data_IF_550843015500
#
_entry.id   IF_550843015500
#
_cell.length_a   1.000
_cell.length_b   1.000
_cell.length_c   1.000
_cell.angle_alpha   90.00
_cell.angle_beta   90.00
_cell.angle_gamma   90.00
#
_symmetry.space_group_name_H-M   'P 1'
#
loop_
_entity.id
_entity.type
_entity.pdbx_description
1 polymer ?
#
# COMPACT_ATOMS: atom_id res chain seq x y z
N UNK A 1 10.95 -9.05 -7.65
CA UNK A 1 11.35 -8.20 -6.79
C UNK A 1 13.10 -8.80 -7.03
N UNK A 2 13.24 -9.96 -6.82
CA UNK A 2 14.70 -10.58 -6.52
C UNK A 2 15.35 -10.48 -8.11
N UNK A 3 14.83 -10.44 -8.97
CA UNK A 3 16.22 -10.16 -10.62
C UNK A 3 16.18 -8.34 -10.11
N UNK A 4 15.30 -7.94 -9.81
CA UNK A 4 15.06 -6.26 -9.59
C UNK A 4 16.80 -5.37 -8.78
N UNK A 5 17.27 -6.54 -7.70
CA UNK A 5 18.61 -6.62 -6.88
C UNK A 5 19.55 -6.61 -8.30
N UNK A 6 19.21 -7.54 -8.92
CA UNK A 6 20.80 -7.69 -9.45
C UNK A 6 20.61 -6.72 -11.03
N UNK A 7 20.16 -5.57 -10.93
CA UNK A 7 20.24 -4.50 -11.83
C UNK A 7 21.32 -3.61 -11.43
N UNK A 8 22.23 -3.58 -12.90
CA UNK A 8 23.59 -2.69 -12.48
C UNK A 8 23.69 -1.92 -11.38
N UNK A 9 22.59 -1.01 -11.76
CA UNK A 9 22.15 0.46 -11.15
C UNK A 9 22.01 0.23 -9.63
N UNK A 10 21.46 -0.97 -9.07
CA UNK A 10 21.19 -1.52 -7.46
C UNK A 10 22.15 -2.07 -6.71
N UNK A 11 23.01 -2.96 -8.09
CA UNK A 11 23.55 -4.34 -7.16
C UNK A 11 24.59 -3.71 -6.48
N UNK A 12 25.39 -3.11 -6.82
CA UNK A 12 26.23 -2.21 -5.85
C UNK A 12 26.13 -1.79 -4.57
N UNK A 13 24.75 -1.14 -4.70
CA UNK A 13 24.59 -0.49 -3.32
C UNK A 13 23.94 -1.51 -2.20
N UNK A 14 23.94 -2.75 -2.53
CA UNK A 14 23.25 -3.99 -1.59
C UNK A 14 24.62 -5.04 -1.55
N UNK A 15 25.76 -4.72 -1.86
CA UNK A 15 26.87 -5.71 -2.11
C UNK A 15 27.38 -5.54 -0.56
N UNK A 16 27.80 -6.53 -0.12
CA UNK A 16 28.44 -6.78 1.04
C UNK A 16 27.28 -6.86 2.20
N UNK A 17 26.15 -6.32 1.86
CA UNK A 17 25.11 -6.46 2.41
C UNK A 17 24.79 -7.99 3.29
N UNK A 18 23.77 -7.58 4.02
CA UNK A 18 23.44 -9.28 5.20
C UNK A 18 21.35 -8.70 4.89
N UNK A 19 20.68 -9.45 4.17
CA UNK A 19 18.98 -9.47 4.16
C UNK A 19 18.87 -9.66 5.83
N UNK A 20 17.71 -8.85 6.48
CA UNK A 20 17.57 -9.03 7.71
C UNK A 20 16.31 -9.51 7.62
N UNK A 21 15.14 -9.24 7.16
CA UNK A 21 14.07 -9.62 6.80
C UNK A 21 13.28 -9.99 5.39
N UNK A 22 11.85 -10.09 5.34
CA UNK A 22 11.58 -10.42 4.27
C UNK A 22 10.06 -10.13 4.51
N UNK A 23 8.80 -9.36 3.56
CA UNK A 23 7.45 -9.11 3.81
C UNK A 23 7.00 -8.77 2.42
N UNK A 24 5.56 -9.14 2.46
CA UNK A 24 4.88 -8.84 0.89
C UNK A 24 3.03 -8.75 1.86
N UNK A 25 2.49 -7.91 0.83
CA UNK A 25 1.00 -7.50 1.36
C UNK A 25 0.36 -6.77 -0.34
N UNK A 26 -0.70 -7.32 -0.25
CA UNK A 26 -1.50 -6.91 -1.48
C UNK A 26 -1.89 -5.31 -1.02
N UNK A 27 -1.71 -4.44 -2.21
CA UNK A 27 -2.33 -2.59 -1.72
C UNK A 27 -3.04 -2.85 -2.90
N UNK A 28 -4.53 -1.68 -2.38
CA UNK A 28 -5.16 -1.11 -3.41
C UNK A 28 -4.87 -0.40 -4.50
N UNK A 29 -5.30 -0.77 -5.76
CA UNK A 29 -5.32 0.03 -7.01
C UNK A 29 -6.23 0.73 -7.53
N UNK A 30 -7.59 0.12 -7.39
CA UNK A 30 -8.52 0.59 -8.02
C UNK A 30 -9.29 1.91 -7.87
N UNK A 31 -8.35 2.52 -6.89
CA UNK A 31 -9.16 4.34 -6.27
C UNK A 31 -10.51 4.54 -6.39
N UNK A 32 -10.97 5.63 -6.80
CA UNK A 32 -12.52 5.85 -6.45
C UNK A 32 -13.41 5.62 -7.11
N UNK A 33 -12.74 4.80 -8.05
CA UNK A 33 -14.00 4.31 -9.44
C UNK A 33 -14.23 2.88 -8.72
N UNK A 34 -13.68 2.23 -7.78
CA UNK A 34 -13.71 1.12 -6.99
C UNK A 34 -14.15 1.25 -5.46
N UNK A 35 -14.46 2.68 -4.98
CA UNK A 35 -15.16 2.61 -3.29
C UNK A 35 -16.36 2.13 -3.42
N UNK A 36 -16.79 1.37 -2.91
CA UNK A 36 -18.25 0.76 -2.39
C UNK A 36 -18.71 1.88 -1.51
N UNK A 37 -20.29 1.17 -1.67
CA UNK A 37 -20.67 1.43 -0.42
C UNK A 37 -20.56 1.65 0.88
N UNK A 38 -20.19 2.99 1.64
CA UNK A 38 -19.35 2.74 2.96
C UNK A 38 -19.63 2.63 4.46
N UNK A 39 -21.41 2.33 4.27
CA UNK A 39 -22.09 2.26 5.55
C UNK A 39 -23.27 1.30 5.35
N UNK A 40 -23.34 0.64 6.25
CA UNK A 40 -24.42 -0.72 6.72
C UNK A 40 -25.02 -0.10 7.88
N UNK A 41 -25.97 -1.03 8.21
CA UNK A 41 -26.49 -0.84 10.27
C UNK A 41 -26.09 -1.13 10.63
N UNK A 42 -24.88 -0.84 11.53
CA UNK A 42 -24.28 -1.23 12.61
C UNK A 42 -22.28 -1.24 12.29
N UNK A 43 -22.56 -0.43 11.39
CA UNK A 43 -20.94 -0.46 11.03
C UNK A 43 -20.64 0.18 9.81
N UNK A 44 -19.33 0.93 9.46
CA UNK A 44 -18.65 1.47 7.99
C UNK A 44 -17.27 0.53 8.14
N UNK A 45 -16.89 0.72 6.45
CA UNK A 45 -15.63 0.57 6.11
C UNK A 45 -14.84 1.50 5.91
N UNK A 46 -13.92 1.95 6.48
CA UNK A 46 -12.47 3.19 5.97
C UNK A 46 -11.25 2.25 5.95
N UNK A 47 -10.57 3.29 5.65
CA UNK A 47 -9.01 3.12 4.94
C UNK A 47 -8.75 2.41 3.86
N UNK A 48 -7.78 1.07 3.96
CA UNK A 48 -7.66 0.48 3.27
C UNK A 48 -8.57 -0.97 2.49
N UNK A 49 -9.60 -0.99 3.68
CA UNK A 49 -10.91 -2.46 3.43
C UNK A 49 -11.89 -1.12 2.53
N UNK A 50 -11.88 0.48 2.91
CA UNK A 50 -13.09 0.75 1.89
C UNK A 50 -12.32 1.23 0.53
N UNK A 51 -10.75 1.51 0.53
CA UNK A 51 -10.10 1.55 -0.96
C UNK A 51 -9.58 2.91 -0.65
N UNK A 52 -9.31 3.16 -0.12
CA UNK A 52 -9.05 4.76 -0.18
C UNK A 52 -7.44 5.49 -0.35
N UNK A 53 -6.94 4.29 -1.02
CA UNK A 53 -5.09 4.54 -1.08
C UNK A 53 -5.31 5.12 -2.49
N UNK A 54 -3.94 6.27 -2.35
CA UNK A 54 -3.71 6.86 -3.66
C UNK A 54 -2.87 6.17 -4.40
N UNK A 55 -2.97 5.25 -5.47
CA UNK A 55 -1.78 4.60 -6.18
C UNK A 55 -0.88 5.51 -7.10
N UNK A 56 -0.98 6.20 -7.39
CA UNK A 56 -0.69 7.28 -8.20
C UNK A 56 0.75 8.06 -7.09
N UNK A 57 0.63 8.50 -6.27
CA UNK A 57 1.74 8.77 -4.86
C UNK A 57 2.02 7.60 -4.40
N UNK A 58 1.37 6.32 -4.15
CA UNK A 58 1.71 4.97 -3.07
C UNK A 58 1.78 5.54 -1.65
N UNK A 59 0.40 6.29 -1.26
CA UNK A 59 -0.26 6.75 -0.02
C UNK A 59 -1.07 6.67 0.15
N UNK A 60 -1.28 5.49 1.69
CA UNK A 60 -2.56 4.87 1.78
C UNK A 60 -2.85 5.48 3.08
N UNK A 61 -1.62 5.75 3.91
CA UNK A 61 -1.65 6.12 5.83
C UNK A 61 -2.42 7.32 5.81
N UNK A 62 -2.18 8.36 5.43
CA UNK A 62 -3.01 9.33 5.86
C UNK A 62 -4.60 9.33 5.39
N UNK A 63 -4.90 9.30 4.05
CA UNK A 63 -6.17 8.90 3.71
C UNK A 63 -6.77 7.36 4.76
N UNK A 64 -6.29 6.60 5.03
CA UNK A 64 -6.82 5.46 6.41
C UNK A 64 -6.72 6.40 7.50
N UNK A 65 -5.85 7.26 7.84
CA UNK A 65 -6.19 7.91 9.33
C UNK A 65 -7.56 8.92 8.91
N UNK A 66 -7.40 9.39 7.87
CA UNK A 66 -8.77 10.76 7.86
C UNK A 66 -10.23 9.80 7.91
N UNK A 67 -10.24 8.85 7.12
CA UNK A 67 -11.34 8.21 6.84
C UNK A 67 -11.47 7.76 8.23
N UNK A 68 -11.11 7.01 8.87
CA UNK A 68 -11.40 6.65 10.94
C UNK A 68 -11.34 7.64 11.62
N UNK A 69 -11.07 8.98 11.53
CA UNK A 69 -11.36 10.76 12.21
C UNK A 69 -12.77 10.80 11.89
N UNK A 70 -13.24 10.94 10.86
CA UNK A 70 -14.52 11.54 10.15
C UNK A 70 -15.87 10.29 10.81
#
# INVERSE_FOLDING_TARGET
FQRWKTHPAIRETLEGGKRISYGARAVNKGGLNSLPKLTFPGGMMVGCEAGFLNPAKIKGNHTAMKTGML
#
